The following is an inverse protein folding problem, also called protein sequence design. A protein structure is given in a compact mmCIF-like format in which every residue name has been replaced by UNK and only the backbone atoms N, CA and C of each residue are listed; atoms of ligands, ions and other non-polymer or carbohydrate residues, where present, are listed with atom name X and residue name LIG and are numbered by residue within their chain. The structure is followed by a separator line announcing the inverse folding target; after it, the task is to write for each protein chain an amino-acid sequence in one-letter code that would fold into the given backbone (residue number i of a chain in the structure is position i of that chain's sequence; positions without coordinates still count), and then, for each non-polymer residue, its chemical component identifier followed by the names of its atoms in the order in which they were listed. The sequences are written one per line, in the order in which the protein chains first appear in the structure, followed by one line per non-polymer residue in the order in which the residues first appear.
data_IF_732434418229
#
_entry.id   IF_732434418229
#
_cell.length_a   1.000
_cell.length_b   1.000
_cell.length_c   1.000
_cell.angle_alpha   90.00
_cell.angle_beta   90.00
_cell.angle_gamma   90.00
#
_symmetry.space_group_name_H-M   'P 1'
#
loop_
_entity.id
_entity.type
_entity.pdbx_description
1 polymer ?
#
# COMPACT_ATOMS: atom_id res chain seq x y z
N UNK A 1 -0.83 53.43 -1.39
CA UNK A 1 -0.52 52.22 -2.60
C UNK A 1 0.48 51.36 -1.83
N UNK A 2 1.47 51.93 -2.01
CA UNK A 2 2.98 51.27 -1.29
C UNK A 2 2.70 50.76 0.05
N UNK A 3 1.84 51.09 0.95
CA UNK A 3 2.03 50.55 2.27
C UNK A 3 1.11 49.28 2.44
N UNK A 4 -0.20 49.17 0.91
CA UNK A 4 -0.91 47.95 1.00
C UNK A 4 -0.45 46.51 0.34
N UNK A 5 0.70 47.40 -0.87
CA UNK A 5 1.42 46.03 -1.63
C UNK A 5 2.42 45.73 -0.55
N UNK A 6 3.13 46.27 0.67
CA UNK A 6 4.01 45.63 1.59
C UNK A 6 3.37 45.10 2.34
N UNK A 7 2.82 45.52 2.77
CA UNK A 7 1.08 44.70 3.89
C UNK A 7 1.15 43.01 3.00
N UNK A 8 0.72 43.26 1.95
CA UNK A 8 0.48 41.62 1.53
C UNK A 8 1.75 41.07 0.77
N UNK A 9 2.57 41.32 0.38
CA UNK A 9 3.73 41.17 0.38
C UNK A 9 4.33 40.79 1.56
N UNK A 10 4.26 40.73 2.70
CA UNK A 10 5.05 40.68 4.36
C UNK A 10 3.81 39.12 4.67
N UNK A 11 2.43 39.55 4.02
CA UNK A 11 1.47 38.01 4.50
C UNK A 11 1.86 37.30 3.68
N UNK A 12 2.29 37.47 2.71
CA UNK A 12 2.72 35.97 1.40
C UNK A 12 4.14 35.52 1.93
N UNK A 13 4.84 36.31 2.50
CA UNK A 13 5.76 36.19 2.78
C UNK A 13 5.83 35.29 4.47
N UNK A 14 5.11 36.09 5.31
CA UNK A 14 4.54 34.84 6.55
C UNK A 14 4.31 33.17 6.02
N UNK A 15 3.28 33.53 5.34
CA UNK A 15 3.07 31.99 4.65
C UNK A 15 3.80 31.35 4.27
N UNK A 16 5.22 31.33 3.30
CA UNK A 16 6.14 31.06 2.94
C UNK A 16 7.11 30.29 3.86
N UNK A 17 7.22 31.06 5.09
CA UNK A 17 8.43 30.69 5.96
C UNK A 17 8.19 29.57 7.07
N UNK A 18 6.74 29.13 7.34
CA UNK A 18 6.31 27.63 8.30
C UNK A 18 7.20 26.25 7.44
N UNK A 19 7.57 26.61 6.24
CA UNK A 19 8.52 25.17 5.55
C UNK A 19 10.34 25.30 6.37
N UNK A 20 10.53 25.89 7.22
CA UNK A 20 12.17 25.75 7.43
C UNK A 20 11.50 25.63 9.34
N UNK A 21 11.59 23.99 10.00
CA UNK A 21 12.11 23.89 10.85
C UNK A 21 10.70 23.96 12.33
N UNK A 22 9.72 23.91 11.81
CA UNK A 22 8.09 23.62 12.43
C UNK A 22 7.31 21.85 12.08
N UNK A 23 6.94 21.25 13.38
CA UNK A 23 6.24 19.94 12.99
C UNK A 23 5.83 20.10 11.37
N UNK A 24 6.28 19.06 10.78
CA UNK A 24 5.77 18.34 9.51
C UNK A 24 4.04 18.94 9.20
N UNK A 25 3.63 19.33 8.34
CA UNK A 25 2.56 19.50 8.10
C UNK A 25 1.63 18.62 7.44
N UNK A 26 0.37 18.77 7.06
CA UNK A 26 -0.55 16.94 6.87
C UNK A 26 0.07 16.33 5.64
N UNK A 27 0.71 17.02 4.67
CA UNK A 27 1.26 16.51 3.77
C UNK A 27 3.00 15.76 4.01
N UNK A 28 3.62 16.46 5.09
CA UNK A 28 4.41 15.76 5.56
C UNK A 28 4.51 14.63 6.44
N UNK A 29 3.58 14.45 7.00
CA UNK A 29 3.20 13.28 7.61
C UNK A 29 2.46 12.06 6.75
N UNK A 30 1.82 12.43 5.94
CA UNK A 30 1.08 11.78 4.66
C UNK A 30 2.74 10.73 3.68
N UNK A 31 3.48 11.90 3.34
CA UNK A 31 4.63 11.53 2.98
C UNK A 31 5.30 10.74 3.88
N UNK A 32 5.58 10.90 4.87
CA UNK A 32 6.19 9.69 5.99
C UNK A 32 5.59 8.72 5.49
N UNK A 33 4.19 8.46 5.87
CA UNK A 33 3.44 7.58 5.68
C UNK A 33 3.73 6.66 4.32
N UNK A 34 3.56 7.18 3.28
CA UNK A 34 3.91 6.65 1.70
C UNK A 34 4.95 6.11 1.66
N UNK A 35 5.95 6.78 2.37
CA UNK A 35 7.67 6.29 2.18
C UNK A 35 7.27 4.63 3.46
N UNK A 36 6.85 4.35 4.31
CA UNK A 36 7.20 3.44 5.11
C UNK A 36 6.47 2.33 3.93
N UNK A 37 5.25 2.38 3.77
CA UNK A 37 4.46 1.63 2.70
C UNK A 37 5.55 1.33 1.61
N UNK A 38 6.59 2.14 1.47
CA UNK A 38 7.44 1.48 -0.01
C UNK A 38 8.72 0.62 0.48
N UNK A 39 8.64 0.73 1.86
CA UNK A 39 9.82 -0.07 2.84
C UNK A 39 9.69 -0.79 3.33
N UNK A 40 7.92 -1.19 3.51
CA UNK A 40 7.17 -1.77 4.46
C UNK A 40 8.00 -1.92 6.10
N UNK A 41 8.03 -0.90 6.66
CA UNK A 41 8.39 -0.47 8.20
C UNK A 41 7.18 0.32 8.49
N UNK A 42 6.84 -1.13 9.30
CA UNK A 42 5.41 -0.86 10.10
C UNK A 42 5.63 0.15 11.56
N UNK A 43 6.90 0.14 11.86
CA UNK A 43 7.30 1.44 12.88
C UNK A 43 7.06 2.82 12.21
N UNK A 44 7.35 2.90 11.01
CA UNK A 44 7.14 4.48 10.85
C UNK A 44 5.74 4.36 10.14
N UNK A 45 5.06 3.54 9.75
CA UNK A 45 3.86 3.51 9.37
C UNK A 45 2.40 3.92 10.51
N UNK A 46 2.94 3.07 11.64
CA UNK A 46 1.98 3.11 13.30
C UNK A 46 2.61 4.59 13.59
N UNK A 47 3.82 5.11 13.52
CA UNK A 47 4.16 6.34 13.95
C UNK A 47 2.97 8.08 12.77
N UNK A 48 2.48 7.52 12.15
CA UNK A 48 2.07 8.35 11.35
C UNK A 48 0.60 8.57 11.81
N UNK A 49 0.10 7.49 12.10
CA UNK A 49 -1.49 7.27 12.65
C UNK A 49 -1.38 7.47 14.63
N UNK A 50 -2.91 8.79 14.55
CA UNK A 50 -3.15 9.22 16.16
C UNK A 50 -3.42 7.96 17.21
N UNK A 51 -3.62 6.65 16.56
CA UNK A 51 -3.81 5.84 17.42
C UNK A 51 -3.03 4.82 16.65
N UNK A 52 -1.70 4.92 16.44
CA UNK A 52 -0.52 3.76 15.72
C UNK A 52 -0.56 2.64 17.00
N UNK A 53 -0.75 2.47 17.66
CA UNK A 53 -0.51 1.46 19.17
C UNK A 53 -1.19 0.14 18.83
N UNK A 54 -2.45 0.89 18.06
CA UNK A 54 -3.87 -0.12 17.81
C UNK A 54 -3.63 -0.40 16.47
N UNK A 55 -2.86 -0.46 15.56
CA UNK A 55 -2.54 -0.76 14.06
C UNK A 55 -1.95 -2.54 14.88
N UNK A 56 -2.55 -3.24 14.03
CA UNK A 56 -2.28 -4.76 14.47
C UNK A 56 -1.56 -5.35 13.33
N UNK A 57 -0.12 -4.39 12.84
CA UNK A 57 0.30 -4.81 11.34
C UNK A 57 1.42 -5.91 11.55
N UNK A 58 1.39 -6.53 13.07
CA UNK A 58 2.09 -7.82 13.27
C UNK A 58 1.85 -8.99 12.67
N UNK A 59 0.80 -9.16 12.58
CA UNK A 59 0.10 -10.38 11.79
C UNK A 59 0.37 -10.78 9.86
N UNK A 60 1.08 -9.57 9.63
CA UNK A 60 2.35 -9.71 8.22
C UNK A 60 3.67 -10.50 8.34
N UNK A 61 3.92 -9.80 9.56
CA UNK A 61 5.43 -10.80 9.97
C UNK A 61 5.80 -12.02 9.79
N UNK A 62 4.26 -12.39 10.84
CA UNK A 62 4.13 -13.70 11.02
C UNK A 62 3.75 -15.24 10.32
N UNK A 63 4.53 -14.27 8.98
CA UNK A 63 4.55 -15.83 7.92
C UNK A 63 6.17 -16.37 7.98
N UNK A 64 6.60 -16.52 9.28
CA UNK A 64 7.64 -17.81 9.37
C UNK A 64 7.24 -18.74 9.12
N UNK A 65 6.90 -19.15 7.55
CA UNK A 65 6.65 -20.23 6.99
C UNK A 65 7.81 -21.43 6.74
N UNK A 66 8.36 -22.37 7.13
CA UNK A 66 9.76 -23.08 6.62
C UNK A 66 9.26 -23.11 4.97
N UNK A 67 8.21 -23.10 4.78
CA UNK A 67 7.05 -23.28 3.40
C UNK A 67 7.78 -22.66 2.52
N UNK A 68 9.02 -22.94 1.39
CA UNK A 68 9.73 -22.41 0.24
C UNK A 68 8.73 -21.92 -0.54
N UNK A 69 7.59 -22.00 -0.91
CA UNK A 69 6.33 -21.28 -1.54
C UNK A 69 5.82 -20.33 -0.60
N UNK A 70 5.82 -20.17 0.26
CA UNK A 70 5.38 -18.89 1.32
C UNK A 70 6.68 -17.98 1.06
N UNK A 71 7.47 -18.29 1.51
CA UNK A 71 8.73 -17.18 1.08
C UNK A 71 8.58 -16.62 -0.37
N UNK A 72 8.89 -17.33 -1.13
CA UNK A 72 8.71 -16.73 -2.87
C UNK A 72 8.06 -15.81 -2.62
N UNK A 73 6.42 -16.23 -2.45
CA UNK A 73 4.89 -15.19 -2.31
C UNK A 73 5.31 -14.02 -1.56
N UNK A 74 6.20 -14.08 -0.54
CA UNK A 74 6.41 -12.37 0.48
C UNK A 74 7.73 -11.86 -0.42
N UNK A 75 8.44 -12.45 -0.46
CA UNK A 75 10.04 -11.81 -1.42
C UNK A 75 8.89 -11.33 -2.87
N UNK A 76 8.32 -11.69 -3.28
CA UNK A 76 7.55 -10.98 -4.40
C UNK A 76 6.55 -9.74 -4.29
N UNK A 77 6.01 -10.04 -2.77
CA UNK A 77 5.21 -9.22 -2.72
C UNK A 77 6.12 -7.82 -1.95
N UNK A 78 6.90 -7.91 -1.72
CA UNK A 78 8.63 -6.77 -0.77
C UNK A 78 9.27 -6.16 -2.12
N UNK A 79 8.94 -7.10 -3.41
CA UNK A 79 9.53 -6.59 -4.42
C UNK A 79 8.54 -5.61 -5.41
N UNK A 80 7.19 -5.87 -4.88
CA UNK A 80 5.52 -4.92 -5.70
C UNK A 80 5.94 -3.86 -4.68
N UNK A 81 5.74 -4.09 -3.33
CA UNK A 81 5.81 -2.81 -2.52
C UNK A 81 6.91 -1.73 -2.85
N UNK A 82 8.27 -2.34 -2.86
CA UNK A 82 9.28 -1.63 -3.37
C UNK A 82 9.36 -0.95 -4.53
N UNK A 83 8.37 -1.05 -5.75
CA UNK A 83 7.87 -0.44 -6.57
C UNK A 83 6.76 0.46 -6.74
N UNK A 84 6.56 0.69 -5.76
CA UNK A 84 5.07 1.58 -5.30
C UNK A 84 5.71 2.80 -5.74
N UNK A 85 4.89 3.72 -6.22
CA UNK A 85 5.47 5.07 -6.99
C UNK A 85 4.26 5.64 -6.58
N UNK A 86 4.25 7.27 -5.51
CA UNK A 86 3.19 8.17 -5.38
C UNK A 86 3.57 9.35 -5.14
N UNK A 87 2.48 10.71 -5.65
CA UNK A 87 2.69 11.32 -5.67
C UNK A 87 1.57 12.24 -4.60
N UNK A 88 2.15 12.92 -3.54
CA UNK A 88 1.42 13.79 -2.55
C UNK A 88 1.66 14.65 -2.94
N UNK A 89 -0.40 15.47 -3.04
CA UNK A 89 -0.93 16.60 -3.65
C UNK A 89 -1.00 17.31 -2.78
N UNK A 90 -1.65 18.93 -2.38
CA UNK A 90 -1.74 19.92 -1.52
C UNK A 90 -3.02 19.35 -0.67
N UNK A 91 -2.64 19.76 0.53
CA UNK A 91 -3.69 19.48 2.15
C UNK A 91 -4.45 20.46 1.34
N UNK A 92 -6.25 20.07 2.12
CA UNK A 92 -7.00 20.83 2.40
C UNK A 92 -7.26 20.96 3.71
N UNK A 93 -6.81 22.36 4.88
CA UNK A 93 -6.77 22.17 5.80
C UNK A 93 -8.32 22.55 5.87
N UNK A 94 -8.54 22.51 7.35
CA UNK A 94 -10.20 23.23 7.61
C UNK A 94 -9.88 22.96 9.12
N UNK A 95 -9.43 23.86 10.19
CA UNK A 95 -9.13 23.86 11.89
C UNK A 95 -8.02 22.97 11.80
N UNK A 96 -8.69 22.16 12.81
CA UNK A 96 -7.79 20.93 13.23
C UNK A 96 -7.72 19.62 12.76
N UNK A 97 -8.31 19.36 11.23
CA UNK A 97 -8.27 18.62 10.35
C UNK A 97 -8.01 18.94 9.03
N UNK A 98 -7.76 17.98 8.15
CA UNK A 98 -7.02 18.32 6.83
C UNK A 98 -7.44 17.19 6.28
N UNK A 99 -7.65 16.81 4.66
CA UNK A 99 -7.39 15.67 3.81
C UNK A 99 -6.06 16.43 2.76
N UNK A 100 -5.49 15.20 2.31
CA UNK A 100 -4.36 14.88 1.63
C UNK A 100 -4.47 13.73 0.73
N UNK A 101 -4.61 14.23 -0.85
CA UNK A 101 -4.71 13.79 -1.81
C UNK A 101 -3.54 12.98 -2.16
N UNK A 102 -3.54 11.80 -2.54
CA UNK A 102 -2.14 10.98 -2.78
C UNK A 102 -2.58 9.73 -3.97
N UNK A 103 -1.93 10.39 -5.00
CA UNK A 103 -1.97 9.36 -6.29
C UNK A 103 -1.12 8.26 -6.54
N UNK A 104 -1.39 7.05 -6.35
CA UNK A 104 -0.27 6.00 -6.07
C UNK A 104 -0.55 5.19 -7.28
N UNK A 105 0.92 4.56 -7.59
CA UNK A 105 0.87 4.17 -8.87
C UNK A 105 1.74 2.54 -8.60
N UNK A 106 1.06 1.59 -8.43
CA UNK A 106 1.47 0.45 -7.78
C UNK A 106 2.03 -1.10 -8.93
N UNK A 107 2.25 -2.19 -8.91
CA UNK A 107 2.31 -2.98 -9.64
C UNK A 107 0.52 -4.15 -9.45
N UNK A 108 0.39 -4.06 -10.42
CA UNK A 108 -1.46 -5.02 -10.68
C UNK A 108 -0.88 -7.06 -10.26
N UNK A 109 -0.51 -7.05 -9.51
CA UNK A 109 0.03 -8.35 -9.17
C UNK A 109 -1.31 -9.91 -8.80
N UNK A 110 -1.90 -8.64 -8.31
CA UNK A 110 -3.28 -9.71 -8.72
C UNK A 110 -3.72 -10.18 -9.90
N UNK A 111 -3.34 -9.76 -11.10
CA UNK A 111 -4.10 -10.00 -12.12
C UNK A 111 -2.71 -11.30 -12.68
N UNK A 112 -1.65 -11.11 -12.36
CA UNK A 112 -0.50 -11.88 -12.36
C UNK A 112 -0.53 -13.63 -11.77
N UNK A 113 -0.96 -13.29 -10.10
CA UNK A 113 -1.75 -14.26 -9.19
C UNK A 113 -2.54 -15.22 -9.95
N UNK A 114 -3.91 -14.39 -10.60
CA UNK A 114 -4.51 -15.02 -11.01
C UNK A 114 -4.39 -16.15 -12.51
N UNK A 115 -3.11 -15.49 -12.68
CA UNK A 115 -2.75 -15.91 -14.19
C UNK A 115 -2.33 -17.82 -13.76
N UNK A 116 -1.30 -17.05 -12.82
CA UNK A 116 0.08 -18.24 -11.91
C UNK A 116 -1.23 -19.31 -11.54
N UNK A 117 -2.38 -19.08 -10.81
CA UNK A 117 -3.23 -19.49 -10.36
C UNK A 117 -4.08 -20.75 -10.98
N UNK A 118 -4.50 -19.96 -12.17
CA UNK A 118 -5.12 -20.81 -13.67
C UNK A 118 -4.18 -21.48 -14.02
N UNK A 119 -3.37 -21.65 -13.76
CA UNK A 119 -2.19 -22.52 -15.06
C UNK A 119 -1.46 -23.70 -13.90
N UNK A 120 -1.59 -23.28 -12.59
CA UNK A 120 -1.06 -24.12 -11.86
C UNK A 120 -2.31 -25.20 -11.50
N UNK A 121 -3.45 -24.95 -11.18
CA UNK A 121 -4.25 -25.72 -11.26
C UNK A 121 -4.70 -26.58 -12.07
N UNK A 122 -4.02 -26.19 -13.57
CA UNK A 122 -4.49 -27.11 -14.69
C UNK A 122 -2.97 -28.02 -14.90
N UNK A 123 -2.26 -28.07 -14.12
CA UNK A 123 -1.03 -28.85 -14.15
C UNK A 123 -1.46 -29.49 -13.22
N UNK A 124 -2.09 -29.15 -11.96
CA UNK A 124 -1.87 -29.97 -10.65
C UNK A 124 -3.00 -31.20 -11.01
N UNK A 125 -4.25 -30.48 -11.79
CA UNK A 125 -4.92 -31.49 -12.06
C UNK A 125 -4.15 -32.75 -12.57
N UNK A 126 -3.34 -32.82 -13.72
CA UNK A 126 -3.23 -33.76 -14.50
C UNK A 126 -2.25 -34.61 -13.27
N UNK A 127 -1.02 -33.90 -12.95
CA UNK A 127 -0.64 -34.25 -11.96
C UNK A 127 -1.04 -35.16 -10.32
N UNK A 128 -1.84 -34.85 -10.00
CA UNK A 128 -2.85 -35.66 -8.83
C UNK A 128 -3.12 -37.05 -9.67
N UNK A 129 -3.95 -36.75 -10.68
CA UNK A 129 -4.12 -38.02 -11.85
C UNK A 129 -3.00 -39.01 -11.64
N UNK A 130 -1.77 -38.45 -11.69
CA UNK A 130 -0.93 -39.16 -12.28
C UNK A 130 -0.89 -39.93 -10.95
N UNK A 131 -1.09 -39.89 -9.58
CA UNK A 131 -0.42 -40.02 -8.15
C UNK A 131 0.80 -39.35 -7.90
N UNK A 132 1.15 -37.75 -8.43
CA UNK A 132 2.13 -36.64 -7.69
C UNK A 132 1.42 -36.67 -6.51
N UNK A 133 2.90 -36.84 -5.61
CA UNK A 133 2.68 -35.99 -3.93
C UNK A 133 3.02 -34.83 -4.15
N UNK A 134 2.87 -34.40 -2.37
CA UNK A 134 2.93 -32.68 -2.48
C UNK A 134 4.21 -31.89 -2.50
N UNK A 135 5.32 -32.47 -3.03
CA UNK A 135 6.76 -32.10 -3.12
C UNK A 135 6.68 -31.93 -4.44
N UNK A 136 6.08 -32.66 -5.67
CA UNK A 136 5.85 -32.42 -7.11
C UNK A 136 4.76 -31.36 -7.14
N UNK A 137 3.73 -31.61 -6.74
CA UNK A 137 2.93 -29.82 -6.45
C UNK A 137 3.66 -28.66 -6.57
N UNK A 138 4.35 -28.56 -5.20
CA UNK A 138 4.54 -27.51 -4.81
C UNK A 138 5.96 -27.16 -6.00
N UNK A 139 6.38 -27.72 -6.67
CA UNK A 139 7.62 -27.60 -7.77
C UNK A 139 6.61 -27.53 -8.74
N UNK A 140 5.77 -27.67 -9.28
CA UNK A 140 4.94 -27.19 -10.30
C UNK A 140 4.54 -25.77 -10.04
N UNK A 141 4.34 -25.52 -8.83
CA UNK A 141 3.62 -24.08 -8.42
C UNK A 141 4.87 -23.38 -8.57
N UNK A 142 5.99 -23.64 -8.04
CA UNK A 142 7.46 -22.67 -8.02
C UNK A 142 7.87 -22.67 -9.88
N UNK A 143 7.76 -23.56 -10.71
CA UNK A 143 7.76 -23.67 -11.96
C UNK A 143 6.87 -22.50 -12.77
N UNK A 144 5.56 -22.59 -12.20
CA UNK A 144 4.62 -21.53 -13.14
C UNK A 144 4.93 -20.14 -12.70
N UNK A 145 5.17 -19.77 -11.16
CA UNK A 145 5.51 -19.08 -10.41
C UNK A 145 6.59 -18.14 -11.21
N UNK A 146 7.86 -18.66 -11.09
CA UNK A 146 8.97 -18.22 -11.49
C UNK A 146 8.97 -17.46 -13.25
N UNK A 147 7.89 -18.35 -13.41
CA UNK A 147 7.96 -18.18 -15.29
C UNK A 147 7.42 -17.07 -15.68
N UNK A 148 6.10 -16.68 -14.90
CA UNK A 148 5.81 -15.67 -14.83
C UNK A 148 6.13 -14.25 -14.29
N UNK A 149 7.04 -14.65 -12.91
CA UNK A 149 7.41 -13.15 -12.21
C UNK A 149 9.04 -13.21 -12.93
N UNK A 150 9.89 -13.87 -13.24
CA UNK A 150 11.04 -13.50 -13.68
C UNK A 150 11.14 -12.57 -15.10
N UNK A 151 11.69 -11.28 -14.67
CA UNK A 151 11.85 -10.08 -16.17
C UNK A 151 10.96 -9.44 -16.51
N UNK A 152 9.75 -9.67 -16.22
CA UNK A 152 8.84 -9.06 -16.72
C UNK A 152 8.31 -7.74 -16.37
N UNK A 153 7.90 -7.13 -17.23
CA UNK A 153 7.59 -5.94 -17.31
C UNK A 153 5.64 -5.95 -16.27
N UNK A 154 5.77 -5.98 -14.98
CA UNK A 154 4.06 -5.90 -14.53
C UNK A 154 3.21 -4.84 -14.84
N UNK A 155 2.48 -5.06 -15.19
CA UNK A 155 0.93 -4.15 -15.39
C UNK A 155 0.99 -3.44 -13.96
N UNK A 156 0.66 -2.21 -14.06
CA UNK A 156 0.19 -1.34 -13.40
C UNK A 156 -0.82 -0.70 -13.11
N UNK A 157 -1.28 -0.50 -12.23
CA UNK A 157 -2.47 0.45 -11.22
C UNK A 157 -2.38 1.53 -10.93
N UNK A 158 -3.18 2.39 -11.20
CA UNK A 158 -3.40 3.92 -10.42
C UNK A 158 -4.49 4.10 -9.39
N UNK A 159 -4.17 4.55 -8.63
CA UNK A 159 -5.80 5.18 -7.17
C UNK A 159 -4.81 6.26 -6.56
N UNK A 160 -6.06 7.24 -7.08
CA UNK A 160 -5.82 8.11 -5.91
C UNK A 160 -6.82 8.11 -4.24
N UNK A 161 -6.23 8.21 -3.39
CA UNK A 161 -6.54 8.05 -1.88
C UNK A 161 -6.65 10.35 -1.47
N UNK A 162 -7.74 9.67 -0.67
CA UNK A 162 -7.83 10.81 0.49
C UNK A 162 -7.73 10.70 1.90
N UNK A 163 -6.12 11.32 2.17
CA UNK A 163 -5.90 10.59 3.49
C UNK A 163 -6.44 11.60 4.41
N UNK A 164 -7.04 11.78 5.22
CA UNK A 164 -7.60 12.09 6.84
C UNK A 164 -6.74 12.25 7.83
N UNK A 165 -6.73 13.28 8.12
CA UNK A 165 -4.88 13.83 8.88
C UNK A 165 -6.17 14.98 9.56
N UNK A 166 -5.25 14.67 11.11
CA UNK A 166 -6.08 15.59 12.52
C UNK A 166 -5.23 16.03 13.22
N UNK A 167 -4.64 17.55 13.52
CA UNK A 167 -3.77 17.83 14.32
C UNK A 167 -3.68 17.63 16.18
N UNK A 168 -3.20 17.03 16.52
CA UNK A 168 -2.55 16.92 17.59
C UNK A 168 -1.51 17.57 18.79
N UNK A 169 -1.31 17.04 20.06
CA UNK A 169 -0.32 18.23 20.15
C UNK A 169 0.95 17.72 19.53
N UNK A 170 1.29 16.47 19.29
CA UNK A 170 3.02 15.95 18.80
C UNK A 170 2.97 16.11 17.00
N UNK A 171 1.56 17.25 16.44
CA UNK A 171 1.37 17.40 14.99
C UNK A 171 0.30 17.11 14.50
N UNK A 172 0.71 16.51 13.20
CA UNK A 172 -0.45 16.16 12.20
C UNK A 172 -0.30 14.75 12.36
N UNK A 173 -1.24 13.61 12.57
CA UNK A 173 -1.10 12.42 12.49
C UNK A 173 -2.92 12.31 11.27
N UNK A 174 -2.21 11.13 11.28
CA UNK A 174 -3.52 10.02 9.79
C UNK A 174 -4.56 9.74 10.89
N UNK A 175 -5.51 10.18 10.08
CA UNK A 175 -7.13 10.01 11.41
C UNK A 175 -7.14 8.33 11.39
N UNK A 176 -7.86 7.63 11.60
CA UNK A 176 -8.33 6.34 11.89
C UNK A 176 -9.53 6.21 12.26
N UNK A 177 -10.13 7.36 12.64
CA UNK A 177 -11.45 7.80 12.98
C UNK A 177 -12.46 8.58 11.86
N UNK A 178 -11.81 8.60 11.06
CA UNK A 178 -12.87 9.19 9.94
C UNK A 178 -13.71 8.81 9.43
N UNK A 179 -14.92 9.38 8.98
CA UNK A 179 -16.06 8.30 8.47
C UNK A 179 -16.08 7.65 7.15
N UNK A 180 -15.11 7.81 6.91
CA UNK A 180 -14.87 6.87 5.17
C UNK A 180 -13.64 6.02 5.27
N UNK A 181 -13.32 5.73 7.22
CA UNK A 181 -11.90 4.58 7.29
C UNK A 181 -12.05 3.44 6.46
N UNK A 182 -13.66 2.56 6.44
CA UNK A 182 -13.52 1.09 5.94
C UNK A 182 -13.07 1.40 4.80
N UNK A 183 -13.81 2.22 3.84
CA UNK A 183 -13.38 2.09 2.64
C UNK A 183 -11.73 3.10 1.96
N UNK A 184 -11.20 3.71 2.80
CA UNK A 184 -9.71 4.18 2.88
C UNK A 184 -9.10 2.59 3.47
N UNK A 185 -9.28 2.19 4.09
CA UNK A 185 -8.36 0.49 4.35
C UNK A 185 -8.70 -0.47 3.87
N UNK A 186 -9.80 -0.54 3.21
CA UNK A 186 -9.69 -1.46 1.67
C UNK A 186 -8.78 -0.86 0.71
N UNK A 187 -8.70 -0.10 0.40
CA UNK A 187 -8.12 0.59 -0.81
C UNK A 187 -6.56 0.75 -0.51
N UNK A 188 -6.30 0.93 1.00
CA UNK A 188 -5.02 0.86 0.96
C UNK A 188 -4.25 -0.47 1.70
N UNK A 189 -5.37 -1.80 1.60
CA UNK A 189 -4.85 -2.88 1.81
C UNK A 189 -4.62 -3.41 0.10
N UNK A 190 -5.35 -2.73 -0.70
CA UNK A 190 -5.47 -3.32 -2.39
C UNK A 190 -4.13 -2.56 -2.40
N UNK A 191 -3.72 -1.65 -2.47
CA UNK A 191 -2.31 -1.11 -2.50
C UNK A 191 -1.27 -1.75 -2.09
N UNK A 192 -1.15 -2.03 -0.69
CA UNK A 192 -0.16 -2.50 -0.27
C UNK A 192 0.38 -4.05 -0.57
N UNK A 193 -1.32 -4.69 -0.99
CA UNK A 193 -1.06 -6.30 -1.74
C UNK A 193 -0.78 -6.06 -2.85
N UNK A 194 -0.84 -4.55 -3.45
CA UNK A 194 -0.49 -4.68 -5.23
C UNK A 194 -1.51 -5.85 -5.94
N UNK A 195 -3.08 -5.35 -5.40
CA UNK A 195 -4.31 -5.63 -5.75
C UNK A 195 -4.92 -7.53 -5.76
N UNK A 196 -3.53 -8.46 -5.34
CA UNK A 196 -3.60 -9.55 -4.42
C UNK A 196 -4.77 -10.08 -4.03
N UNK A 197 -5.52 -9.55 -2.99
CA UNK A 197 -6.23 -9.29 -2.01
C UNK A 197 -7.82 -9.57 -2.91
N UNK A 198 -8.20 -8.24 -3.51
CA UNK A 198 -9.43 -7.96 -4.66
C UNK A 198 -9.10 -9.50 -5.32
N UNK A 199 -8.13 -9.42 -6.03
CA UNK A 199 -8.00 -11.00 -7.53
C UNK A 199 -8.21 -11.82 -7.00
N UNK A 200 -8.25 -12.52 -5.32
CA UNK A 200 -8.11 -13.12 -5.00
C UNK A 200 -9.48 -13.65 -4.96
N UNK A 201 -10.35 -13.33 -4.11
CA UNK A 201 -12.08 -12.63 -3.66
C UNK A 201 -12.53 -12.73 -4.84
N UNK A 202 -12.00 -12.44 -5.54
CA UNK A 202 -12.74 -12.30 -7.61
C UNK A 202 -12.38 -13.89 -8.02
N UNK A 203 -11.15 -14.21 -7.60
CA UNK A 203 -11.53 -15.48 -8.40
C UNK A 203 -11.89 -16.64 -7.41
N UNK A 204 -11.75 -16.74 -6.31
CA UNK A 204 -12.79 -17.87 -5.10
C UNK A 204 -14.35 -17.45 -5.52
N UNK A 205 -14.28 -16.22 -5.62
CA UNK A 205 -16.32 -16.43 -6.08
C UNK A 205 -16.43 -16.90 -7.79
N UNK A 206 -15.44 -16.70 -8.46
CA UNK A 206 -16.15 -17.51 -9.36
C UNK A 206 -15.73 -18.87 -9.48
N UNK A 207 -15.12 -19.34 -8.45
CA UNK A 207 -15.12 -21.26 -8.54
C UNK A 207 -16.07 -21.66 -7.44
N UNK A 208 -16.82 -20.49 -6.90
CA UNK A 208 -17.99 -21.21 -6.27
C UNK A 208 -19.31 -20.92 -6.58
N UNK A 209 -19.09 -20.52 -8.04
CA UNK A 209 -20.74 -19.87 -8.41
C UNK A 209 -21.17 -20.26 -9.69
#
# INVERSE_FOLDING_TARGET
MKKVISLMLALVLALSLTACGGKAGPEGVVDQFCKGLQELDEEAIAQCFENGDDLELSDLEDVDSDDAVAQKIMDFMKSCAGRLKYQVGEATVDGDTATVPVEFTYVNAGSLMTEILTEYISQAWSLALSGADDEKLAAAFEEVFDEKTTGADFPTLTATLTIPCVQTSDGWKISSSADNSEDLSAQLLDILTSNIYGALEDFGAGLLG
#
